data_IF_320055727992
#
_entry.id   IF_320055727992
#
_cell.length_a   1.000
_cell.length_b   1.000
_cell.length_c   1.000
_cell.angle_alpha   90.00
_cell.angle_beta   90.00
_cell.angle_gamma   90.00
#
_symmetry.space_group_name_H-M   'P 1'
#
loop_
_entity.id
_entity.type
_entity.pdbx_description
1 polymer ?
#
# COMPACT_ATOMS: atom_id res chain seq x y z
N UNK A 1 7.07 -1.30 22.20
CA UNK A 1 8.42 -1.49 22.14
C UNK A 1 9.50 -0.20 22.35
N UNK A 2 10.08 0.10 23.21
CA UNK A 2 11.04 0.91 23.87
C UNK A 2 12.11 1.53 22.80
N UNK A 3 11.88 1.52 21.52
CA UNK A 3 12.71 2.20 20.86
C UNK A 3 12.13 2.38 19.03
N UNK A 4 10.42 2.35 19.15
CA UNK A 4 10.12 2.61 17.60
C UNK A 4 10.58 3.13 17.06
N UNK A 5 10.73 3.36 15.69
CA UNK A 5 10.84 4.63 14.55
C UNK A 5 10.57 4.94 13.40
N UNK A 6 9.94 3.43 13.11
CA UNK A 6 9.22 3.39 11.59
C UNK A 6 7.97 2.41 11.37
N UNK A 7 6.85 3.01 11.19
CA UNK A 7 5.68 2.45 11.12
C UNK A 7 5.50 2.30 9.37
N UNK A 8 5.42 0.52 8.79
CA UNK A 8 5.21 0.57 7.47
C UNK A 8 3.82 0.18 7.12
N UNK A 9 3.42 1.31 5.73
CA UNK A 9 2.07 0.36 5.46
C UNK A 9 2.06 0.25 4.44
N UNK A 10 0.74 -1.05 4.48
CA UNK A 10 0.51 -1.33 3.44
C UNK A 10 -0.71 -0.55 2.77
N UNK A 11 -0.95 -0.32 1.43
CA UNK A 11 -1.99 0.46 0.68
C UNK A 11 -3.37 -0.35 0.75
N UNK A 12 -3.90 -0.81 -0.23
CA UNK A 12 -4.61 -1.62 -0.35
C UNK A 12 -4.94 -2.51 0.62
N UNK A 13 -6.63 -2.52 0.76
CA UNK A 13 -7.34 -3.26 1.90
C UNK A 13 -6.53 -2.78 3.22
N UNK A 14 -5.92 -1.72 3.40
CA UNK A 14 -4.91 -1.41 4.60
C UNK A 14 -5.05 0.00 4.98
N UNK A 15 -5.06 0.87 4.13
CA UNK A 15 -5.83 2.05 4.15
C UNK A 15 -6.43 2.36 3.02
N UNK A 16 -6.79 2.04 1.89
CA UNK A 16 -7.86 2.38 1.42
C UNK A 16 -8.62 0.83 0.82
N UNK A 17 -10.12 0.81 0.65
CA UNK A 17 -10.78 -0.44 0.57
C UNK A 17 -11.67 0.23 -0.74
N UNK A 18 -12.11 -1.54 -1.08
CA UNK A 18 -13.06 -1.57 -2.27
C UNK A 18 -12.26 -1.16 -3.41
N UNK A 19 -11.96 -0.25 -3.60
CA UNK A 19 -11.55 0.94 -4.83
C UNK A 19 -9.85 0.67 -4.40
N UNK A 20 -9.16 -0.32 -4.94
CA UNK A 20 -7.59 -0.67 -5.22
C UNK A 20 -7.25 0.26 -5.80
N UNK A 21 -5.87 0.31 -5.36
CA UNK A 21 -4.66 1.28 -6.28
C UNK A 21 -4.58 1.05 -7.63
N UNK A 22 -4.79 -0.39 -8.18
CA UNK A 22 -4.93 -0.11 -9.39
C UNK A 22 -6.25 0.14 -10.07
N UNK A 23 -7.23 -0.50 -9.45
CA UNK A 23 -8.63 -0.32 -9.85
C UNK A 23 -8.77 1.31 -10.25
N UNK A 24 -8.22 2.02 -9.43
CA UNK A 24 -8.85 3.56 -9.29
C UNK A 24 -8.37 3.99 -10.68
N UNK A 25 -6.94 4.27 -11.17
CA UNK A 25 -6.86 4.57 -12.32
C UNK A 25 -7.26 4.39 -13.94
N UNK A 26 -7.77 2.65 -13.30
CA UNK A 26 -8.71 2.10 -14.26
C UNK A 26 -10.33 2.58 -14.53
N UNK A 27 -10.65 2.95 -13.00
CA UNK A 27 -11.99 3.86 -13.35
C UNK A 27 -12.22 5.15 -13.84
N UNK A 28 -11.19 5.93 -13.80
CA UNK A 28 -10.53 7.54 -14.11
C UNK A 28 -10.02 7.05 -15.65
N UNK A 29 -9.87 6.16 -15.99
CA UNK A 29 -9.70 5.61 -17.98
C UNK A 29 -11.00 5.09 -18.23
N UNK A 30 -12.21 5.03 -17.69
CA UNK A 30 -13.51 4.68 -18.34
C UNK A 30 -13.28 2.81 -18.53
N UNK A 31 -12.52 2.37 -17.62
CA UNK A 31 -11.88 0.73 -17.90
C UNK A 31 -12.02 -0.30 -16.69
N UNK A 32 -13.30 0.35 -16.16
CA UNK A 32 -14.00 -0.84 -14.88
C UNK A 32 -14.32 -1.99 -15.24
N UNK A 33 -14.57 -2.17 -16.87
CA UNK A 33 -15.62 -3.62 -17.04
C UNK A 33 -14.48 -4.18 -17.43
N UNK A 34 -13.45 -3.65 -17.67
CA UNK A 34 -11.80 -4.68 -18.67
C UNK A 34 -11.60 -5.22 -17.35
N UNK A 35 -11.16 -4.22 -16.37
CA UNK A 35 -10.75 -4.83 -14.76
C UNK A 35 -11.56 -5.47 -14.26
N UNK A 36 -12.53 -5.58 -14.23
CA UNK A 36 -13.67 -6.72 -13.45
C UNK A 36 -13.39 -8.52 -14.51
N UNK A 37 -12.94 -8.13 -15.70
CA UNK A 37 -12.96 -9.26 -16.66
C UNK A 37 -11.50 -9.96 -16.15
N UNK A 38 -10.67 -9.12 -16.13
CA UNK A 38 -9.46 -9.54 -15.57
C UNK A 38 -9.00 -10.31 -14.11
N UNK A 39 -10.28 -9.95 -13.29
CA UNK A 39 -9.85 -9.82 -11.90
C UNK A 39 -10.72 -11.46 -11.93
N UNK A 40 -12.23 -11.31 -12.54
CA UNK A 40 -12.48 -12.45 -12.37
C UNK A 40 -11.87 -14.13 -13.24
N UNK A 41 -11.10 -13.63 -14.24
CA UNK A 41 -9.96 -14.56 -14.77
C UNK A 41 -8.36 -15.19 -13.27
N UNK A 42 -7.94 -14.15 -13.09
CA UNK A 42 -7.61 -14.34 -11.75
C UNK A 42 -8.15 -15.05 -10.43
N UNK A 43 -9.31 -14.84 -9.99
CA UNK A 43 -9.96 -15.06 -8.55
C UNK A 43 -10.69 -16.45 -9.27
N UNK A 44 -10.51 -16.93 -10.80
CA UNK A 44 -10.83 -18.04 -11.38
C UNK A 44 -9.37 -19.14 -11.28
N UNK A 45 -7.91 -18.63 -11.50
CA UNK A 45 -7.02 -19.01 -11.45
C UNK A 45 -6.49 -19.71 -12.83
N UNK A 46 -7.38 -18.63 -13.40
CA UNK A 46 -6.89 -18.91 -15.29
C UNK A 46 -5.60 -17.72 -15.34
N UNK A 47 -5.29 -17.07 -14.84
CA UNK A 47 -3.92 -16.15 -14.81
C UNK A 47 -3.40 -16.16 -13.22
N UNK A 48 -2.18 -15.99 -13.09
CA UNK A 48 -1.70 -15.91 -11.72
C UNK A 48 -1.64 -13.55 -11.46
N UNK A 49 -1.28 -13.37 -10.04
CA UNK A 49 -1.74 -12.06 -9.81
C UNK A 49 -0.85 -11.33 -10.68
N UNK A 50 0.38 -11.64 -11.42
CA UNK A 50 1.60 -10.53 -11.56
C UNK A 50 0.85 -10.59 -13.21
N UNK A 51 0.64 -11.60 -13.96
CA UNK A 51 0.04 -11.87 -15.09
C UNK A 51 -1.18 -10.87 -15.15
N UNK A 52 -2.21 -10.66 -13.99
CA UNK A 52 -3.24 -10.28 -13.88
C UNK A 52 -2.47 -8.47 -13.59
N UNK A 53 -1.75 -8.23 -13.13
CA UNK A 53 -1.33 -6.55 -12.98
C UNK A 53 -0.55 -5.98 -13.83
N UNK A 54 -0.10 -7.06 -15.11
CA UNK A 54 0.49 -6.46 -16.44
C UNK A 54 -0.59 -5.83 -17.47
N UNK A 55 -1.61 -6.79 -16.96
CA UNK A 55 -2.99 -6.70 -18.02
C UNK A 55 -3.88 -5.28 -17.53
N UNK A 56 -4.05 -4.98 -16.30
CA UNK A 56 -4.49 -3.92 -15.50
C UNK A 56 -3.39 -3.04 -16.17
N UNK A 57 -2.28 -2.96 -15.98
CA UNK A 57 -1.37 -2.01 -16.39
C UNK A 57 -1.66 -1.04 -18.02
N UNK A 58 -2.13 -2.22 -18.71
CA UNK A 58 -2.30 -1.76 -20.02
C UNK A 58 -3.82 -0.86 -20.12
N UNK A 59 -4.85 -0.95 -19.56
CA UNK A 59 -5.96 -0.15 -19.31
C UNK A 59 -5.56 1.00 -18.45
N UNK A 60 -4.08 1.40 -18.57
CA UNK A 60 -3.88 2.64 -18.10
C UNK A 60 -3.56 3.98 -19.05
N UNK A 61 -3.35 2.94 -20.59
CA UNK A 61 -3.24 3.68 -21.68
C UNK A 61 -3.53 4.57 -22.13
N UNK A 62 -2.95 6.26 -22.05
CA UNK A 62 -3.56 7.31 -22.31
C UNK A 62 -4.27 8.03 -21.48
N UNK A 63 -4.51 7.62 -20.03
CA UNK A 63 -4.97 8.40 -18.68
C UNK A 63 -3.36 9.61 -18.16
N UNK A 64 -4.08 10.37 -18.42
CA UNK A 64 -3.38 11.47 -17.72
C UNK A 64 -3.23 11.29 -16.07
N UNK A 65 -1.66 11.25 -15.81
CA UNK A 65 -1.36 11.09 -14.53
C UNK A 65 -2.01 11.96 -13.63
N UNK A 66 -2.27 13.22 -13.82
CA UNK A 66 -2.29 14.61 -12.73
C UNK A 66 -3.96 13.99 -12.19
N UNK A 67 -5.02 13.12 -12.81
CA UNK A 67 -6.08 13.32 -12.74
C UNK A 67 -6.42 12.11 -11.92
N UNK A 68 -5.39 11.26 -11.20
CA UNK A 68 -5.15 10.10 -10.39
C UNK A 68 -5.07 11.68 -8.52
N UNK A 69 -4.41 12.12 -8.18
CA UNK A 69 -4.79 13.36 -7.35
C UNK A 69 -5.71 14.32 -7.36
N UNK A 70 -6.23 14.62 -8.88
CA UNK A 70 -7.32 15.55 -8.89
C UNK A 70 -8.77 14.80 -8.11
N UNK A 71 -8.68 12.99 -8.49
CA UNK A 71 -10.06 12.88 -8.20
C UNK A 71 -9.69 11.32 -7.15
N UNK A 72 -9.01 11.37 -6.73
CA UNK A 72 -8.17 10.14 -5.71
C UNK A 72 -9.17 10.45 -4.34
N UNK A 73 -10.10 11.07 -3.67
CA UNK A 73 -10.42 11.39 -2.68
C UNK A 73 -11.94 11.39 -2.93
N UNK A 74 -12.42 11.49 -4.44
CA UNK A 74 -13.87 11.57 -4.80
C UNK A 74 -14.26 9.88 -4.93
N UNK A 75 -13.33 8.82 -5.42
CA UNK A 75 -13.24 7.69 -5.97
C UNK A 75 -12.61 6.87 -4.84
N UNK A 76 -11.52 6.99 -3.91
CA UNK A 76 -10.61 6.17 -3.35
C UNK A 76 -12.09 6.36 -1.85
N UNK A 77 -11.65 4.89 -1.19
CA UNK A 77 -12.68 4.14 -0.02
C UNK A 77 -11.60 4.52 1.15
N UNK A 78 -11.16 5.53 1.53
CA UNK A 78 -9.92 5.36 2.57
C UNK A 78 -10.71 5.31 4.09
N UNK A 79 -9.94 4.68 4.75
CA UNK A 79 -10.46 4.05 6.39
C UNK A 79 -10.42 5.30 7.45
N UNK A 80 -10.80 5.75 8.19
CA UNK A 80 -11.24 6.77 8.95
C UNK A 80 -10.19 7.20 9.57
N UNK A 81 -9.21 8.40 9.70
CA UNK A 81 -8.22 8.79 10.24
C UNK A 81 -7.12 8.73 10.26
N UNK A 82 -6.80 8.33 9.07
CA UNK A 82 -5.39 8.32 8.69
C UNK A 82 -4.45 8.85 8.75
N UNK A 83 -4.57 11.14 7.96
CA UNK A 83 -4.10 11.74 8.79
C UNK A 83 -3.30 12.33 10.14
N UNK A 84 -4.52 11.89 11.10
CA UNK A 84 -4.69 11.96 12.46
C UNK A 84 -3.69 10.89 13.24
N UNK A 85 -3.89 9.68 12.92
CA UNK A 85 -2.57 8.42 13.09
C UNK A 85 -1.58 8.68 12.57
N UNK A 86 -0.88 9.36 11.30
CA UNK A 86 0.35 9.94 10.69
C UNK A 86 1.07 10.69 11.82
N UNK A 87 0.04 11.76 12.02
CA UNK A 87 0.62 13.18 13.22
C UNK A 87 0.84 12.71 14.20
N UNK A 88 -0.18 11.66 14.42
CA UNK A 88 0.26 10.97 15.92
C UNK A 88 1.49 10.25 16.51
N UNK A 89 1.69 9.74 15.16
CA UNK A 89 3.02 8.64 15.44
C UNK A 89 4.22 10.06 15.09
N UNK A 90 3.95 10.84 14.40
CA UNK A 90 5.20 12.00 14.09
C UNK A 90 4.92 13.07 15.42
N UNK A 91 4.43 12.73 15.88
CA UNK A 91 4.75 13.65 17.25
C UNK A 91 5.50 12.74 18.23
N UNK A 92 5.48 11.55 18.46
CA UNK A 92 6.45 10.59 18.66
C UNK A 92 8.04 10.44 17.90
N UNK A 93 8.04 11.19 16.92
CA UNK A 93 9.37 11.23 16.04
C UNK A 93 9.11 9.35 15.19
N UNK A 94 8.21 8.98 15.40
CA UNK A 94 8.06 7.82 14.26
C UNK A 94 7.48 7.81 13.16
N UNK A 95 8.56 7.80 11.93
CA UNK A 95 8.65 7.79 10.90
C UNK A 95 7.30 7.11 10.12
N UNK A 96 6.56 7.39 9.19
CA UNK A 96 5.52 6.05 8.47
C UNK A 96 5.53 6.38 6.99
N UNK A 97 5.98 5.46 6.29
CA UNK A 97 6.27 4.98 5.26
C UNK A 97 4.96 4.44 4.25
N UNK A 98 4.92 4.33 3.26
CA UNK A 98 3.25 3.45 2.16
C UNK A 98 4.77 2.45 1.15
N UNK A 99 4.47 1.20 1.71
CA UNK A 99 5.16 0.31 0.45
C UNK A 99 3.51 -0.69 -0.33
N UNK A 100 3.24 -0.32 -1.48
CA UNK A 100 2.31 -1.64 -2.08
C UNK A 100 2.89 -2.20 -3.40
N UNK A 101 2.25 -3.19 -3.80
CA UNK A 101 2.08 -3.52 -5.06
C UNK A 101 2.06 -2.78 -5.98
N UNK A 102 0.82 -2.38 -5.77
CA UNK A 102 0.49 -1.12 -6.84
C UNK A 102 0.66 0.04 -6.94
N UNK A 103 0.70 0.67 -8.13
CA UNK A 103 0.96 1.83 -9.24
C UNK A 103 1.70 2.95 -7.73
N UNK A 104 2.70 3.01 -8.25
CA UNK A 104 3.92 4.17 -7.03
C UNK A 104 3.17 5.54 -7.44
N UNK A 105 2.45 5.84 -8.51
CA UNK A 105 1.46 6.76 -8.68
C UNK A 105 0.67 7.49 -7.65
N UNK A 106 -0.16 6.19 -7.01
CA UNK A 106 -1.12 6.25 -6.39
C UNK A 106 -0.62 6.50 -4.62
N UNK A 107 -0.06 5.30 -4.53
CA UNK A 107 0.79 5.44 -3.36
C UNK A 107 1.75 7.03 -3.08
N UNK A 108 1.86 8.01 -4.12
CA UNK A 108 2.22 9.01 -3.87
C UNK A 108 1.23 10.00 -3.49
N UNK A 109 0.09 10.10 -4.26
CA UNK A 109 -0.79 10.83 -3.77
C UNK A 109 -1.46 10.61 -2.45
N UNK A 110 -1.54 9.38 -1.96
CA UNK A 110 -1.56 8.88 -0.58
C UNK A 110 -0.47 9.12 0.29
N UNK A 111 0.91 9.34 -0.05
CA UNK A 111 1.67 10.09 0.82
C UNK A 111 1.57 11.92 0.72
N UNK A 112 1.01 12.48 -0.44
CA UNK A 112 0.92 13.72 -0.10
C UNK A 112 -0.45 14.13 0.63
N UNK A 113 -1.61 13.63 0.78
CA UNK A 113 -2.40 14.09 0.73
C UNK A 113 -2.46 13.75 2.92
N UNK A 114 -1.92 12.37 3.56
CA UNK A 114 -2.07 12.24 4.42
C UNK A 114 -0.75 12.23 5.24
N UNK A 115 0.48 12.94 4.62
CA UNK A 115 1.66 13.39 5.15
C UNK A 115 2.74 11.83 5.42
N UNK A 116 2.67 11.33 4.84
CA UNK A 116 3.69 10.01 5.40
C UNK A 116 5.07 10.99 4.59
N UNK A 117 6.02 10.06 5.41
CA UNK A 117 7.25 10.57 5.30
C UNK A 117 7.98 9.51 4.17
N UNK A 118 7.65 8.89 3.25
CA UNK A 118 7.78 8.20 1.52
C UNK A 118 6.99 7.28 1.48
N UNK A 119 7.15 6.70 -0.32
CA UNK A 119 6.03 5.82 -0.81
C UNK A 119 7.27 5.10 -1.80
N UNK A 120 6.73 3.89 -1.67
CA UNK A 120 7.08 2.81 -2.83
C UNK A 120 6.15 2.01 -3.49
N UNK A 121 6.13 1.65 -4.41
CA UNK A 121 4.98 1.29 -5.61
C UNK A 121 5.58 0.53 -6.68
N UNK A 122 4.79 -0.08 -7.59
CA UNK A 122 5.75 -0.39 -8.77
C UNK A 122 5.46 0.51 -9.88
N UNK A 123 6.31 0.95 -10.69
CA UNK A 123 6.83 1.84 -11.49
C UNK A 123 5.96 1.58 -12.80
N UNK A 124 4.80 1.91 -12.45
CA UNK A 124 4.32 2.40 -14.30
C UNK A 124 4.38 3.28 -15.26
N UNK A 125 5.07 3.26 -16.20
CA UNK A 125 5.84 4.29 -17.15
C UNK A 125 4.79 5.77 -17.83
N UNK A 126 4.94 6.59 -17.59
CA UNK A 126 4.34 7.67 -17.61
C UNK A 126 5.65 8.74 -18.76
N UNK A 127 5.19 8.91 -19.76
CA UNK A 127 5.51 9.60 -20.89
C UNK A 127 4.80 11.25 -21.23
N UNK A 128 5.36 12.16 -20.61
CA UNK A 128 4.64 13.47 -21.00
C UNK A 128 3.70 13.51 -19.96
N UNK A 129 3.58 12.99 -18.73
CA UNK A 129 2.51 13.06 -18.16
C UNK A 129 1.56 12.22 -18.15
N UNK A 130 1.46 11.25 -19.28
CA UNK A 130 0.71 10.23 -19.80
C UNK A 130 0.97 9.11 -19.51
N UNK A 131 -0.12 7.64 -19.03
CA UNK A 131 0.86 6.07 -18.84
C UNK A 131 0.67 6.06 -20.17
N UNK A 132 1.83 4.70 -20.13
CA UNK A 132 1.79 4.17 -21.83
C UNK A 132 1.36 2.57 -21.43
N UNK A 133 0.31 2.59 -20.49
CA UNK A 133 0.35 0.92 -20.05
C UNK A 133 1.12 -0.35 -19.83
N UNK A 134 2.91 0.05 -19.46
CA UNK A 134 3.43 -0.47 -19.23
C UNK A 134 4.08 -0.32 -17.65
N UNK A 135 4.60 -1.60 -17.23
CA UNK A 135 5.26 -1.59 -15.48
C UNK A 135 6.60 -1.52 -16.30
N UNK A 136 7.32 -0.73 -15.58
CA UNK A 136 9.28 -0.78 -15.47
C UNK A 136 9.71 -1.20 -14.66
N UNK A 137 8.71 -1.59 -13.29
CA UNK A 137 9.51 -2.02 -12.49
C UNK A 137 8.46 -2.23 -11.76
N UNK A 138 8.09 -3.55 -11.20
CA UNK A 138 7.17 -4.62 -10.25
C UNK A 138 7.30 -4.55 -9.12
N UNK A 139 6.84 -4.62 -8.30
CA UNK A 139 6.92 -4.49 -6.86
C UNK A 139 6.20 -6.03 -6.32
N UNK A 140 6.75 -7.15 -6.00
CA UNK A 140 6.01 -7.51 -5.49
C UNK A 140 6.57 -8.28 -3.81
N UNK A 141 6.37 -9.30 -3.48
CA UNK A 141 6.59 -9.58 -1.98
C UNK A 141 7.46 -9.33 -1.90
N UNK A 142 9.13 -9.42 -2.37
CA UNK A 142 10.42 -9.77 -2.58
C UNK A 142 10.78 -8.60 -2.30
N UNK A 143 10.54 -7.46 -3.49
CA UNK A 143 10.42 -6.25 -3.54
C UNK A 143 10.10 -4.96 -2.11
N UNK A 144 9.00 -5.97 -2.03
CA UNK A 144 8.63 -4.80 -0.27
C UNK A 144 9.67 -4.89 0.31
N UNK A 145 10.29 -6.08 0.44
CA UNK A 145 11.18 -5.94 1.71
C UNK A 145 12.19 -5.39 1.21
N UNK A 146 12.74 -5.31 0.05
CA UNK A 146 14.04 -4.32 -0.25
C UNK A 146 13.58 -3.00 -0.08
N UNK A 147 12.74 -2.37 -0.41
CA UNK A 147 12.26 -0.93 0.27
C UNK A 147 12.36 -0.66 1.03
N UNK A 148 11.21 -1.56 2.25
CA UNK A 148 12.04 -1.29 3.65
C UNK A 148 12.84 -1.07 4.03
N UNK A 149 13.86 -2.17 3.47
CA UNK A 149 15.57 -2.18 3.64
C UNK A 149 16.24 -0.83 3.14
N UNK A 150 16.11 -0.35 2.15
CA UNK A 150 16.94 0.85 1.39
C UNK A 150 15.93 2.03 2.70
N UNK A 151 14.62 1.85 2.71
CA UNK A 151 14.72 3.40 3.59
C UNK A 151 14.86 3.09 5.17
N UNK A 152 15.26 1.93 5.21
CA UNK A 152 15.82 1.37 7.37
C UNK A 152 17.23 2.00 6.79
N UNK A 153 17.95 1.66 6.43
CA UNK A 153 19.42 1.86 5.60
C UNK A 153 19.32 3.32 5.79
N UNK A 154 19.15 4.10 4.75
CA UNK A 154 19.40 5.63 4.46
C UNK A 154 18.79 6.21 5.82
N UNK A 155 17.81 5.84 6.76
CA UNK A 155 17.29 6.35 7.93
C UNK A 155 18.18 5.62 9.14
N UNK A 156 19.40 5.08 8.89
CA UNK A 156 19.97 4.56 10.53
C UNK A 156 18.95 3.63 10.94
N UNK A 157 17.76 3.14 10.51
CA UNK A 157 16.50 2.13 11.56
C UNK A 157 16.54 0.61 11.38
N UNK A 158 16.63 0.11 12.57
CA UNK A 158 16.92 -1.59 12.69
C UNK A 158 15.75 -2.19 12.09
N UNK A 159 15.63 -3.27 11.97
CA UNK A 159 14.31 -4.08 11.93
C UNK A 159 12.97 -3.87 13.41
N UNK A 160 13.78 -4.34 14.13
CA UNK A 160 13.41 -4.24 15.34
C UNK A 160 13.23 -2.88 16.03
N UNK A 161 12.92 -1.75 15.21
CA UNK A 161 12.42 -1.12 15.84
C UNK A 161 11.44 -0.28 14.23
N UNK A 162 11.00 -1.35 13.82
CA UNK A 162 9.97 -1.43 13.19
C UNK A 162 8.88 -1.73 13.20
N UNK A 163 7.86 -1.58 12.90
CA UNK A 163 6.12 -2.12 12.60
C UNK A 163 5.66 -1.79 11.28
N UNK A 164 5.08 -2.91 10.74
CA UNK A 164 4.47 -3.47 9.85
C UNK A 164 3.08 -3.62 9.74
N UNK A 165 2.11 -3.32 9.30
CA UNK A 165 1.07 -2.79 9.50
C UNK A 165 0.42 -3.43 7.61
N UNK A 166 -0.52 -4.46 7.74
CA UNK A 166 -0.65 -4.99 6.34
C UNK A 166 -1.56 -5.53 6.10
N UNK A 167 -2.42 -6.13 5.17
CA UNK A 167 -3.71 -7.10 5.45
C UNK A 167 -3.83 -8.37 4.48
N UNK A 168 -2.28 -8.25 3.34
CA UNK A 168 -2.55 -9.53 2.27
C UNK A 168 -1.03 -10.20 3.19
N UNK A 169 -1.06 -11.42 1.33
CA UNK A 169 -0.16 -12.60 1.94
C UNK A 169 1.13 -11.89 1.18
N UNK A 170 1.28 -10.51 0.59
CA UNK A 170 3.03 -10.26 -0.02
C UNK A 170 3.03 -9.38 1.69
N UNK A 171 2.41 -9.22 2.67
CA UNK A 171 2.77 -8.29 4.00
C UNK A 171 3.47 -9.23 4.69
N UNK A 172 3.18 -10.75 4.64
CA UNK A 172 3.48 -11.73 5.94
C UNK A 172 5.59 -11.96 5.25
N UNK A 173 6.35 -11.30 4.61
CA UNK A 173 7.42 -11.15 4.45
C UNK A 173 8.26 -10.08 5.47
N UNK A 174 7.25 -8.99 5.48
CA UNK A 174 7.77 -7.90 6.30
C UNK A 174 7.23 -8.14 7.25
N UNK A 175 6.71 -8.67 7.34
CA UNK A 175 5.66 -9.15 9.21
C UNK A 175 6.71 -9.40 10.09
N UNK A 176 7.90 -10.55 8.99
CA UNK A 176 8.43 -11.25 9.41
C UNK A 176 9.56 -10.06 9.94
N UNK A 177 10.23 -9.68 8.77
CA UNK A 177 11.59 -8.88 9.25
C UNK A 177 11.61 -7.73 9.98
N UNK A 178 10.11 -7.46 9.95
CA UNK A 178 10.23 -6.28 11.33
C UNK A 178 9.82 -6.91 12.61
N UNK A 179 9.98 -6.04 13.96
CA UNK A 179 9.98 -6.46 15.42
C UNK A 179 8.68 -6.10 15.55
N UNK A 180 7.85 -5.43 15.01
CA UNK A 180 5.94 -6.03 15.26
C UNK A 180 5.60 -5.93 14.16
N UNK A 181 4.14 -6.68 14.32
CA UNK A 181 3.41 -6.22 13.27
C UNK A 181 2.13 -6.79 13.54
N UNK A 182 0.78 -5.76 12.61
CA UNK A 182 -0.47 -5.42 12.71
C UNK A 182 -1.46 -6.24 10.84
N UNK A 183 -1.59 -7.12 11.38
CA UNK A 183 -2.54 -7.60 10.48
C UNK A 183 -3.88 -7.01 10.44
N UNK A 184 -4.64 -6.02 9.81
CA UNK A 184 -5.34 -5.23 9.80
C UNK A 184 -6.49 -5.60 8.47
N UNK A 185 -7.78 -5.93 8.96
CA UNK A 185 -9.21 -6.10 7.99
C UNK A 185 -8.52 -7.78 7.18
N UNK A 186 -7.73 -8.61 7.19
CA UNK A 186 -7.19 -9.49 7.16
C UNK A 186 -7.30 -10.59 6.96
N UNK A 187 -7.34 -12.01 6.48
CA UNK A 187 -7.64 -13.23 6.23
C UNK A 187 -7.30 -13.99 7.74
N UNK A 188 -7.71 -15.01 7.80
CA UNK A 188 -7.12 -15.95 9.27
C UNK A 188 -5.22 -16.35 8.35
N UNK A 189 -4.71 -16.80 7.63
CA UNK A 189 -3.65 -16.94 6.83
C UNK A 189 -3.01 -15.65 7.55
N UNK A 190 -3.35 -14.47 7.24
CA UNK A 190 -2.52 -13.25 7.35
C UNK A 190 -2.03 -13.04 8.88
N UNK A 191 -3.13 -12.83 10.04
CA UNK A 191 -3.77 -13.26 11.09
C UNK A 191 -2.51 -13.62 11.96
N UNK A 192 -2.55 -14.80 11.45
CA UNK A 192 -1.42 -16.07 11.89
C UNK A 192 0.12 -15.78 12.11
N UNK A 193 0.34 -14.63 10.92
CA UNK A 193 1.21 -14.62 10.82
C UNK A 193 1.74 -12.78 11.28
N UNK A 194 1.05 -12.52 11.67
CA UNK A 194 1.34 -10.86 12.76
C UNK A 194 1.33 -11.46 14.19
N UNK A 195 1.78 -10.02 14.81
CA UNK A 195 1.58 -10.04 16.48
C UNK A 195 0.31 -9.83 16.80
N UNK A 196 -0.23 -8.94 16.21
CA UNK A 196 -1.67 -8.63 16.41
C UNK A 196 -2.79 -8.20 15.34
N UNK A 197 -3.58 -8.58 15.60
CA UNK A 197 -4.99 -8.72 14.22
C UNK A 197 -5.96 -7.53 14.56
N UNK A 198 -6.36 -6.66 13.95
CA UNK A 198 -7.50 -5.86 13.90
C UNK A 198 -8.17 -5.52 12.57
N UNK A 199 -9.88 -5.51 12.92
CA UNK A 199 -10.79 -5.12 11.83
C UNK A 199 -11.71 -4.38 12.39
N UNK A 200 -11.05 -3.36 11.46
CA UNK A 200 -11.87 -1.77 11.69
C UNK A 200 -12.29 -1.15 10.59
N UNK A 201 -12.64 0.06 10.63
CA UNK A 201 -12.82 0.88 9.24
C UNK A 201 -12.15 2.40 10.29
N UNK A 202 -11.43 2.21 11.14
CA UNK A 202 -10.47 3.79 12.06
C UNK A 202 -9.25 2.86 12.16
N UNK A 203 -8.49 3.54 10.99
CA UNK A 203 -6.92 4.02 11.48
C UNK A 203 -6.24 4.03 13.41
N UNK A 204 -6.98 4.34 13.81
CA UNK A 204 -7.03 5.16 14.97
C UNK A 204 -6.49 3.96 15.77
N UNK A 205 -7.70 2.64 15.41
CA UNK A 205 -7.49 1.57 16.65
C UNK A 205 -5.97 0.52 16.25
N UNK A 206 -4.86 1.14 15.65
CA UNK A 206 -3.97 0.26 15.51
C UNK A 206 -3.12 1.45 16.20
N UNK A 207 -3.32 2.45 17.44
CA UNK A 207 -2.46 2.89 18.00
C UNK A 207 -2.31 2.53 19.40
N UNK A 208 -2.89 1.54 19.88
CA UNK A 208 -2.83 1.30 21.32
C UNK A 208 -1.61 -0.09 20.88
N UNK A 209 -1.71 -1.28 19.61
CA UNK A 209 -0.74 -1.81 19.26
C UNK A 209 0.47 -1.40 19.28
N UNK A 210 0.87 0.14 18.86
CA UNK A 210 2.20 0.83 18.34
C UNK A 210 2.32 1.58 19.42
N UNK A 211 1.91 2.48 20.52
CA UNK A 211 2.39 3.24 21.29
C UNK A 211 2.15 2.95 22.57
N UNK A 212 1.32 1.73 23.29
CA UNK A 212 1.37 1.39 24.67
C UNK A 212 2.00 0.33 24.86
N UNK A 213 2.68 -0.62 23.92
CA UNK A 213 3.25 -2.01 24.17
C UNK A 213 4.55 -1.71 24.64
#
# INVERSE_FOLDING_TARGET
MKNLKLVCFDLDDTLIREIHSVMLPCILNGKEKEHSLIQEQEDKRRIDYISADYLRAELLLGLEEYKIAQSFLEVAKPLKNIKSVVEALHKQNIKCIVITVGPKQVAKVVCDIWGFDDYYGSEYEVIEGVFTGKILNYIGADQKIECLKHFCDNNSIKPNECIAVGDGSTDIPIFKYCGGSIAINSSLKVQLNALYAVDTDDLTDILKYILYV
#
